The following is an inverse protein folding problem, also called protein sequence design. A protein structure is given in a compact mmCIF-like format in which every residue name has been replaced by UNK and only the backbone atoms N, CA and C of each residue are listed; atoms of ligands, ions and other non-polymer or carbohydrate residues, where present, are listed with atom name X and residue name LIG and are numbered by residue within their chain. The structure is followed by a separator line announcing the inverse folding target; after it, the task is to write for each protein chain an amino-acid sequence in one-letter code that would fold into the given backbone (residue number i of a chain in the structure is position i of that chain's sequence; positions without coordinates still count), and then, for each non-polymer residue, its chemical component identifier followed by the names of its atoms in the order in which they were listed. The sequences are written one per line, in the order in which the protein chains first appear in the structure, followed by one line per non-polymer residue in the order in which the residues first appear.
data_IF_343572565196
#
_entry.id   IF_343572565196
#
_cell.length_a   1.000
_cell.length_b   1.000
_cell.length_c   1.000
_cell.angle_alpha   90.00
_cell.angle_beta   90.00
_cell.angle_gamma   90.00
#
_symmetry.space_group_name_H-M   'P 1'
#
loop_
_entity.id
_entity.type
_entity.pdbx_description
1 polymer ?
#
# COMPACT_ATOMS: atom_id res chain seq x y z
N UNK A 1 -24.94 18.51 -15.14
CA UNK A 1 -23.99 18.61 -15.45
C UNK A 1 -22.71 17.52 -15.76
N UNK A 2 -22.00 17.25 -16.56
CA UNK A 2 -21.03 16.61 -17.07
C UNK A 2 -19.85 15.86 -15.66
N UNK A 3 -19.83 15.15 -15.04
CA UNK A 3 -19.11 14.56 -14.10
C UNK A 3 -18.18 13.66 -14.10
N UNK A 4 -16.67 13.91 -14.01
CA UNK A 4 -15.34 12.67 -14.20
C UNK A 4 -14.90 12.50 -12.63
N UNK A 5 -14.76 11.32 -12.88
CA UNK A 5 -14.39 10.28 -11.95
C UNK A 5 -12.64 10.66 -11.76
N UNK A 6 -12.09 10.79 -10.45
CA UNK A 6 -10.78 10.72 -10.48
C UNK A 6 -9.92 9.74 -9.13
N UNK A 7 -9.37 8.98 -9.90
CA UNK A 7 -8.79 7.66 -9.03
C UNK A 7 -7.31 7.78 -9.01
N UNK A 8 -6.84 7.44 -7.35
CA UNK A 8 -5.56 7.29 -7.28
C UNK A 8 -4.93 5.54 -6.50
N UNK A 9 -4.37 4.68 -6.91
CA UNK A 9 -4.18 3.20 -5.91
C UNK A 9 -3.21 3.30 -5.19
N UNK A 10 -3.02 3.34 -4.02
CA UNK A 10 -1.41 2.94 -3.32
C UNK A 10 -2.25 1.38 -3.27
N UNK A 11 -0.70 0.46 -3.59
CA UNK A 11 -0.41 -0.96 -3.57
C UNK A 11 0.62 -0.97 -2.75
N UNK A 12 0.33 -1.93 -1.66
CA UNK A 12 1.81 -2.89 -1.15
C UNK A 12 1.83 -4.27 -1.71
N UNK A 13 2.54 -4.46 -2.19
CA UNK A 13 3.57 -5.70 -2.00
C UNK A 13 4.40 -6.44 -1.34
N UNK A 14 3.79 -7.01 -0.72
CA UNK A 14 4.95 -8.32 0.12
C UNK A 14 5.70 -8.99 -0.64
N UNK A 15 7.12 -8.66 -0.51
CA UNK A 15 8.36 -9.41 -1.14
C UNK A 15 8.70 -10.57 -0.49
N UNK A 16 9.09 -11.55 -1.64
CA UNK A 16 9.34 -12.70 -1.64
C UNK A 16 11.01 -13.05 -1.01
N UNK A 17 11.05 -12.38 0.37
CA UNK A 17 12.86 -12.64 0.97
C UNK A 17 12.59 -13.58 2.10
N UNK A 18 14.09 -14.43 2.37
CA UNK A 18 13.54 -14.96 3.28
C UNK A 18 13.74 -14.48 4.45
N UNK A 19 14.20 -13.22 5.13
CA UNK A 19 14.01 -13.32 6.37
C UNK A 19 13.37 -11.71 6.28
N UNK A 20 13.08 -11.03 7.17
CA UNK A 20 12.43 -9.44 7.39
C UNK A 20 13.01 -8.42 7.16
N UNK A 21 12.44 -7.57 6.96
CA UNK A 21 12.69 -5.92 6.29
C UNK A 21 14.05 -5.70 7.39
N UNK A 22 14.23 -5.82 9.03
CA UNK A 22 15.04 -5.08 9.63
C UNK A 22 15.67 -6.18 10.91
N UNK A 23 15.68 -7.20 10.68
CA UNK A 23 16.20 -8.35 11.34
C UNK A 23 16.36 -9.86 10.57
N UNK A 24 17.27 -10.46 11.35
CA UNK A 24 17.41 -11.88 10.51
C UNK A 24 16.43 -12.75 10.83
N UNK A 25 14.78 -12.81 11.78
CA UNK A 25 14.05 -13.44 12.01
C UNK A 25 13.52 -13.89 10.22
N UNK A 26 13.67 -15.54 10.25
CA UNK A 26 12.68 -16.16 9.03
C UNK A 26 11.17 -15.49 8.53
N UNK A 27 10.95 -15.05 7.45
CA UNK A 27 9.75 -15.11 6.53
C UNK A 27 9.14 -16.33 6.88
N UNK A 28 7.67 -16.51 7.70
CA UNK A 28 7.25 -18.22 7.23
C UNK A 28 5.61 -17.42 7.16
N UNK A 29 5.47 -18.56 6.69
CA UNK A 29 3.79 -19.23 5.86
C UNK A 29 3.62 -20.22 6.95
N UNK A 30 3.12 -20.25 7.93
CA UNK A 30 2.76 -21.06 9.42
C UNK A 30 1.31 -20.61 9.76
N UNK A 31 0.45 -21.37 10.51
CA UNK A 31 -0.63 -21.38 11.28
C UNK A 31 0.05 -21.17 13.09
N UNK A 32 0.97 -21.58 13.08
CA UNK A 32 1.51 -21.32 14.81
C UNK A 32 1.89 -20.12 14.83
N UNK A 33 1.12 -19.34 15.88
CA UNK A 33 1.29 -17.94 16.08
C UNK A 33 2.67 -17.37 16.95
N UNK A 34 3.45 -16.37 16.26
CA UNK A 34 4.56 -15.56 17.13
C UNK A 34 5.80 -16.67 17.07
N UNK A 35 5.79 -17.29 16.52
CA UNK A 35 7.35 -18.26 16.53
C UNK A 35 8.56 -17.99 15.54
N UNK A 36 8.25 -16.53 14.89
CA UNK A 36 9.23 -15.67 14.73
C UNK A 36 9.52 -14.32 14.92
N UNK A 37 10.07 -14.41 15.76
CA UNK A 37 10.09 -12.81 16.65
C UNK A 37 11.87 -12.91 16.92
N UNK A 38 12.03 -11.57 17.22
CA UNK A 38 13.27 -11.27 17.83
C UNK A 38 13.09 -10.12 18.95
N UNK A 39 14.00 -9.17 19.36
CA UNK A 39 13.97 -7.96 19.77
C UNK A 39 13.80 -6.64 19.27
N UNK A 40 14.24 -6.68 17.77
CA UNK A 40 13.85 -6.10 16.87
C UNK A 40 12.98 -5.91 16.10
N UNK A 41 11.95 -7.32 15.48
CA UNK A 41 10.68 -6.61 15.22
C UNK A 41 9.85 -6.77 16.44
N UNK A 42 9.83 -6.92 17.61
CA UNK A 42 8.93 -6.40 18.62
C UNK A 42 9.32 -5.23 19.31
N UNK A 43 10.11 -4.30 18.77
CA UNK A 43 10.48 -3.02 19.49
C UNK A 43 11.34 -3.12 20.66
N UNK A 44 11.77 -3.88 21.17
CA UNK A 44 12.38 -4.38 22.77
C UNK A 44 13.39 -3.19 22.95
N UNK A 45 13.94 -2.24 23.93
CA UNK A 45 14.42 -1.39 23.78
C UNK A 45 16.17 -1.67 23.92
N UNK A 46 17.08 -1.29 23.28
CA UNK A 46 18.25 -1.71 22.53
C UNK A 46 18.42 -2.47 21.63
N UNK A 47 17.45 -2.77 20.74
CA UNK A 47 17.40 -3.35 19.40
C UNK A 47 17.68 -2.56 18.28
N UNK A 48 18.97 -2.61 17.73
CA UNK A 48 19.01 -1.71 16.32
C UNK A 48 18.40 -2.77 14.50
N UNK A 49 17.47 -1.75 13.89
CA UNK A 49 16.90 -2.53 13.14
C UNK A 49 18.46 -2.39 11.99
N UNK A 50 18.72 -3.67 10.98
CA UNK A 50 19.32 -3.96 9.95
C UNK A 50 18.59 -3.88 8.78
N UNK A 51 18.77 -3.12 7.48
CA UNK A 51 17.93 -3.55 6.16
C UNK A 51 18.12 -4.32 5.60
N UNK A 52 17.30 -4.93 5.46
CA UNK A 52 17.28 -6.37 4.08
C UNK A 52 17.88 -5.80 2.50
N UNK A 53 19.01 -6.04 2.49
CA UNK A 53 19.74 -6.16 1.27
C UNK A 53 18.99 -6.44 -0.01
N UNK A 54 18.35 -7.60 0.24
CA UNK A 54 17.84 -8.18 -0.57
C UNK A 54 16.25 -7.50 -1.18
N UNK A 55 15.28 -7.32 0.35
CA UNK A 55 14.25 -6.29 -0.30
C UNK A 55 14.78 -5.30 -0.63
N UNK A 56 15.62 -4.46 -0.65
CA UNK A 56 16.06 -2.81 -1.30
C UNK A 56 16.99 -2.90 -2.37
N UNK A 57 17.13 -4.69 -3.01
CA UNK A 57 17.25 -4.65 -4.35
C UNK A 57 16.13 -5.28 -5.17
N UNK A 58 14.89 -5.44 -4.91
CA UNK A 58 13.77 -5.99 -4.89
C UNK A 58 13.03 -4.62 -5.53
N UNK A 59 13.02 -4.15 -4.38
CA UNK A 59 11.87 -2.78 -4.55
C UNK A 59 13.10 -1.76 -5.39
N UNK A 60 14.00 -1.82 -5.71
CA UNK A 60 15.03 -1.12 -7.05
C UNK A 60 14.54 -1.55 -7.81
N UNK A 61 14.62 -2.57 -8.29
CA UNK A 61 14.53 -3.35 -9.31
C UNK A 61 12.66 -2.84 -10.09
N UNK A 62 11.78 -3.13 -9.10
CA UNK A 62 10.66 -2.79 -9.18
C UNK A 62 10.38 -1.34 -9.70
N UNK A 63 10.84 -0.62 -9.08
CA UNK A 63 10.90 0.95 -9.55
C UNK A 63 11.71 1.27 -10.81
N UNK A 64 12.77 0.49 -11.06
CA UNK A 64 13.31 0.69 -12.71
C UNK A 64 12.18 -0.31 -13.47
N UNK A 65 11.88 -1.12 -13.23
CA UNK A 65 11.09 -1.85 -14.35
C UNK A 65 9.57 -0.85 -14.88
N UNK A 66 9.28 -0.14 -13.71
CA UNK A 66 8.19 0.82 -13.89
C UNK A 66 8.35 2.16 -14.39
N UNK A 67 10.12 2.37 -14.97
CA UNK A 67 10.56 3.81 -15.20
C UNK A 67 10.57 4.76 -14.65
N UNK A 68 10.78 4.34 -13.36
CA UNK A 68 10.76 5.39 -11.94
C UNK A 68 12.20 5.99 -12.01
N UNK A 69 12.74 7.44 -11.92
CA UNK A 69 13.98 7.93 -11.45
C UNK A 69 13.89 7.43 -10.30
N UNK A 70 15.35 6.50 -9.90
CA UNK A 70 15.87 6.25 -8.31
C UNK A 70 16.57 7.25 -8.01
N UNK A 71 16.03 7.46 -6.73
CA UNK A 71 16.70 8.42 -5.90
C UNK A 71 18.13 8.03 -5.74
N UNK A 72 18.92 9.20 -5.57
CA UNK A 72 20.37 8.93 -5.19
C UNK A 72 20.86 8.87 -3.76
N UNK A 73 19.82 8.75 -2.71
CA UNK A 73 19.95 8.77 -1.21
C UNK A 73 18.70 8.15 -0.63
N UNK A 74 18.22 7.25 -0.29
CA UNK A 74 17.64 6.40 0.42
C UNK A 74 17.85 6.93 1.81
N UNK A 75 16.14 7.40 2.60
CA UNK A 75 16.45 7.04 4.09
C UNK A 75 15.05 6.76 4.49
N UNK A 76 15.33 6.40 5.67
CA UNK A 76 14.20 5.75 6.38
C UNK A 76 13.50 6.81 7.14
N UNK A 77 12.33 6.46 7.46
CA UNK A 77 11.41 7.38 8.73
C UNK A 77 10.59 6.74 9.25
N UNK A 78 10.03 7.28 10.51
CA UNK A 78 9.18 6.37 11.54
C UNK A 78 8.37 7.40 11.19
N UNK A 79 6.87 6.05 10.29
CA UNK A 79 5.61 6.53 10.47
C UNK A 79 4.85 6.33 11.90
N UNK A 80 4.44 7.28 12.78
CA UNK A 80 4.20 7.05 14.07
C UNK A 80 2.52 6.74 14.22
N UNK A 81 1.98 5.51 14.80
CA UNK A 81 0.70 5.75 15.36
C UNK A 81 0.60 4.33 16.03
N UNK A 82 -0.35 4.06 16.80
CA UNK A 82 -0.56 3.36 17.92
C UNK A 82 -1.86 2.41 17.46
N UNK A 83 -1.70 1.29 17.13
CA UNK A 83 -2.18 0.06 17.16
C UNK A 83 -1.72 -1.20 17.61
N UNK A 84 -2.40 -2.21 18.13
CA UNK A 84 -1.94 -3.41 19.25
C UNK A 84 -1.21 -4.51 17.87
N UNK A 85 -1.11 -4.64 16.58
CA UNK A 85 -0.51 -5.08 16.18
C UNK A 85 0.62 -4.74 15.57
N UNK A 86 1.11 -3.44 15.93
CA UNK A 86 2.58 -2.56 15.93
C UNK A 86 3.26 -2.53 16.89
N UNK A 87 4.08 -3.38 17.81
CA UNK A 87 4.99 -3.30 18.64
C UNK A 87 5.98 -2.54 18.90
N UNK A 88 6.26 -1.84 18.02
CA UNK A 88 7.06 -0.78 18.41
C UNK A 88 6.52 0.83 17.82
N UNK A 89 5.21 1.23 18.16
CA UNK A 89 3.78 2.14 17.25
C UNK A 89 4.70 2.93 16.84
N UNK A 90 5.59 3.02 15.97
CA UNK A 90 5.45 3.04 14.85
C UNK A 90 6.40 2.18 13.16
N UNK A 91 6.22 2.25 12.52
CA UNK A 91 6.06 1.38 11.16
C UNK A 91 7.43 2.40 10.54
N UNK A 92 8.93 1.61 10.32
CA UNK A 92 9.37 1.97 9.64
C UNK A 92 9.63 2.38 8.12
N UNK A 93 9.37 3.06 7.24
CA UNK A 93 8.94 3.33 6.06
C UNK A 93 9.85 4.69 5.11
N UNK A 94 9.59 5.04 4.23
CA UNK A 94 10.23 6.31 3.87
C UNK A 94 9.36 7.01 3.01
N UNK A 95 9.46 8.44 3.18
CA UNK A 95 8.94 9.82 3.17
C UNK A 95 9.40 10.67 1.97
N UNK A 96 10.08 11.57 2.36
CA UNK A 96 10.85 12.37 1.22
C UNK A 96 11.66 11.85 1.09
N UNK A 97 12.36 10.60 1.47
CA UNK A 97 13.51 10.17 -0.09
C UNK A 97 13.09 8.76 -0.40
N UNK A 98 12.00 8.62 -1.08
CA UNK A 98 11.50 6.96 -1.20
C UNK A 98 12.84 6.49 -2.58
N UNK A 99 12.78 5.29 -2.90
CA UNK A 99 13.54 4.83 -3.83
C UNK A 99 12.95 5.29 -5.57
N UNK A 100 12.44 5.40 -5.69
CA UNK A 100 11.88 5.85 -6.78
C UNK A 100 10.67 6.45 -7.02
N UNK A 101 10.90 7.54 -8.42
CA UNK A 101 10.24 8.92 -8.55
C UNK A 101 9.40 8.61 -9.98
N UNK A 102 8.25 9.11 -10.34
CA UNK A 102 7.72 9.79 -11.18
C UNK A 102 7.82 8.28 -12.50
N UNK A 103 7.44 7.05 -12.23
CA UNK A 103 7.11 6.36 -12.81
C UNK A 103 6.19 6.63 -13.84
N UNK A 104 6.06 5.17 -14.53
CA UNK A 104 5.08 5.02 -15.60
C UNK A 104 4.78 3.39 -15.67
N UNK A 105 3.29 2.70 -15.96
CA UNK A 105 3.19 1.43 -16.19
C UNK A 105 2.29 1.33 -17.45
N UNK A 106 2.53 0.18 -18.17
CA UNK A 106 1.60 0.00 -19.75
C UNK A 106 0.77 -0.55 -19.26
N UNK A 107 -0.35 -0.42 -19.35
CA UNK A 107 -2.06 -1.20 -19.13
C UNK A 107 -2.37 -1.48 -20.60
N UNK A 108 -2.71 -2.64 -20.83
CA UNK A 108 -4.05 -2.56 -21.96
C UNK A 108 -5.61 -3.01 -21.86
N UNK A 109 -5.72 -1.63 -22.29
CA UNK A 109 -7.31 -2.08 -22.12
C UNK A 109 -7.86 -2.53 -23.50
N UNK A 110 -9.19 -3.49 -23.81
CA UNK A 110 -10.04 -3.36 -25.13
C UNK A 110 -8.81 -3.65 -26.47
N UNK A 111 -7.16 -3.90 -26.21
CA UNK A 111 -6.49 -3.92 -27.20
C UNK A 111 -5.98 -2.59 -27.65
N UNK A 112 -6.32 -1.20 -26.96
CA UNK A 112 -5.96 -0.04 -26.08
C UNK A 112 -4.88 0.00 -25.34
N UNK A 113 -3.07 0.54 -25.32
CA UNK A 113 -2.56 1.00 -24.34
C UNK A 113 -2.94 2.51 -23.96
N UNK A 114 -2.72 2.61 -22.89
CA UNK A 114 -2.46 3.58 -22.04
C UNK A 114 -1.77 3.68 -20.69
N UNK A 115 -1.13 4.15 -20.09
CA UNK A 115 0.14 4.83 -19.30
C UNK A 115 -0.97 5.00 -17.53
N UNK A 116 -0.14 4.40 -16.40
CA UNK A 116 -0.47 5.15 -15.34
C UNK A 116 0.41 5.55 -14.36
N UNK A 117 0.67 6.85 -14.46
CA UNK A 117 1.83 7.59 -13.94
C UNK A 117 1.63 6.88 -12.17
N UNK A 118 3.36 6.78 -11.96
CA UNK A 118 3.20 6.09 -10.59
C UNK A 118 4.03 7.44 -10.15
N UNK A 119 3.76 8.04 -8.97
CA UNK A 119 3.91 8.78 -8.07
C UNK A 119 5.22 8.85 -7.38
N UNK A 120 5.25 7.42 -6.49
CA UNK A 120 6.24 7.24 -5.76
C UNK A 120 6.42 5.43 -5.68
N UNK A 121 7.76 4.89 -5.94
CA UNK A 121 7.91 3.47 -5.00
C UNK A 121 8.73 3.59 -3.91
N UNK A 122 8.26 3.33 -2.63
CA UNK A 122 9.06 3.32 -1.34
C UNK A 122 9.28 1.74 -0.26
N UNK A 123 9.76 1.71 0.44
CA UNK A 123 9.95 0.51 1.32
C UNK A 123 9.19 0.94 2.45
N UNK A 124 8.46 0.21 3.00
CA UNK A 124 7.98 -0.29 3.89
C UNK A 124 7.69 -1.92 4.90
N UNK A 125 7.80 -1.87 6.31
CA UNK A 125 7.56 -2.96 7.13
C UNK A 125 6.13 -3.52 7.23
N UNK A 126 5.54 -4.62 7.46
CA UNK A 126 3.94 -4.89 8.13
C UNK A 126 4.47 -5.25 9.02
N UNK A 127 2.94 -5.09 9.90
CA UNK A 127 2.36 -4.88 10.85
C UNK A 127 2.55 -6.64 11.39
N UNK A 128 1.92 -6.71 12.69
CA UNK A 128 1.29 -7.93 12.73
C UNK A 128 -0.29 -8.14 12.52
N UNK A 129 -0.84 -9.55 12.62
CA UNK A 129 -2.05 -10.06 12.35
C UNK A 129 -2.48 -9.75 13.45
N UNK A 130 -4.03 -9.20 13.86
CA UNK A 130 -5.06 -8.97 15.00
C UNK A 130 -5.95 -9.70 14.32
N UNK A 131 -6.63 -10.91 15.39
CA UNK A 131 -7.77 -11.71 15.12
C UNK A 131 -8.68 -11.38 16.44
N UNK A 132 -10.09 -10.54 15.82
CA UNK A 132 -11.03 -10.43 16.94
C UNK A 132 -11.88 -11.47 17.37
N UNK A 133 -12.37 -11.93 18.35
CA UNK A 133 -13.18 -12.97 18.33
C UNK A 133 -14.59 -12.13 18.55
N UNK A 134 -15.81 -12.89 18.05
CA UNK A 134 -17.20 -12.96 18.15
C UNK A 134 -17.48 -12.32 16.49
N UNK A 135 -17.94 -10.73 16.11
CA UNK A 135 -18.31 -10.18 15.13
C UNK A 135 -17.46 -9.64 13.72
N UNK A 136 -15.70 -9.91 14.32
CA UNK A 136 -14.87 -9.87 13.76
C UNK A 136 -14.62 -7.99 13.60
N UNK A 137 -15.19 -7.55 14.48
CA UNK A 137 -14.58 -6.24 14.54
C UNK A 137 -14.37 -5.44 16.14
N UNK A 138 -13.15 -4.86 16.15
CA UNK A 138 -12.79 -4.42 17.47
C UNK A 138 -13.84 -3.93 18.27
N UNK A 139 -14.59 -3.23 18.00
CA UNK A 139 -15.54 -2.80 18.71
C UNK A 139 -16.73 -3.44 19.72
N UNK A 140 -16.73 -4.73 18.99
CA UNK A 140 -17.93 -5.62 19.59
C UNK A 140 -16.87 -7.04 19.73
N UNK A 141 -15.55 -6.71 19.67
CA UNK A 141 -14.47 -8.16 20.40
C UNK A 141 -14.78 -8.08 21.76
N UNK A 142 -14.71 -9.44 22.43
CA UNK A 142 -13.97 -9.38 23.54
C UNK A 142 -12.70 -10.26 24.33
N UNK A 143 -12.28 -10.35 22.43
CA UNK A 143 -10.95 -10.54 22.94
C UNK A 143 -9.68 -10.35 21.61
N UNK A 144 -8.69 -10.03 21.66
CA UNK A 144 -8.03 -9.85 19.94
C UNK A 144 -6.61 -10.68 20.58
N UNK A 145 -6.43 -11.47 19.56
CA UNK A 145 -5.23 -12.35 19.46
C UNK A 145 -4.43 -11.23 18.55
N UNK A 146 -2.84 -11.46 18.92
CA UNK A 146 -1.92 -11.04 18.21
C UNK A 146 -1.08 -12.10 17.83
N UNK A 147 -0.72 -11.92 16.50
CA UNK A 147 0.82 -12.38 16.06
C UNK A 147 1.35 -12.01 15.19
N UNK A 148 2.89 -11.61 15.52
CA UNK A 148 3.56 -10.92 15.08
C UNK A 148 4.79 -11.23 14.02
N UNK A 149 4.50 -12.94 13.40
CA UNK A 149 5.06 -13.47 12.94
C UNK A 149 4.98 -12.44 11.38
N UNK A 150 4.11 -12.17 10.74
CA UNK A 150 4.11 -10.80 9.97
C UNK A 150 4.84 -9.78 10.47
N UNK A 151 4.79 -9.09 11.50
CA UNK A 151 5.56 -7.91 12.28
C UNK A 151 7.02 -7.74 11.67
N UNK A 152 7.21 -6.85 10.87
CA UNK A 152 8.44 -6.79 9.90
C UNK A 152 8.87 -7.24 8.42
N UNK A 153 7.60 -7.84 8.21
CA UNK A 153 7.92 -8.85 6.40
C UNK A 153 7.94 -7.24 5.46
N UNK A 154 8.94 -7.57 4.66
CA UNK A 154 9.39 -6.36 3.61
C UNK A 154 8.08 -6.04 2.64
N UNK A 155 7.93 -5.12 2.69
CA UNK A 155 6.68 -4.63 1.82
C UNK A 155 6.96 -3.63 0.84
N UNK A 156 6.84 -3.20 -0.12
CA UNK A 156 6.76 -1.98 -0.98
C UNK A 156 5.47 -1.30 -1.32
N UNK A 157 5.43 -0.22 -0.93
CA UNK A 157 4.38 0.45 -1.75
C UNK A 157 4.32 1.22 -2.54
N UNK A 158 3.69 1.19 -3.46
CA UNK A 158 3.64 2.14 -5.35
C UNK A 158 2.08 3.20 -4.90
N UNK A 159 2.54 4.17 -5.26
CA UNK A 159 1.44 4.93 -5.18
C UNK A 159 1.47 6.02 -6.57
N UNK A 160 0.03 5.71 -7.59
CA UNK A 160 -0.12 6.60 -8.46
C UNK A 160 -0.11 7.77 -7.85
N UNK A 161 -0.17 8.70 -9.22
CA UNK A 161 -0.54 9.41 -9.49
C UNK A 161 -2.15 9.91 -9.13
N UNK A 162 -3.18 10.39 -9.29
CA UNK A 162 -4.34 10.36 -9.55
C UNK A 162 -4.99 10.70 -11.22
N UNK A 163 -4.22 9.56 -11.83
CA UNK A 163 -4.94 9.75 -13.41
C UNK A 163 -5.84 8.30 -14.09
N UNK A 164 -6.02 7.59 -12.93
CA UNK A 164 -6.99 6.59 -13.35
C UNK A 164 -8.33 7.35 -13.23
N UNK A 165 -9.50 7.23 -14.04
CA UNK A 165 -10.31 7.73 -14.64
C UNK A 165 -11.31 6.38 -15.11
N UNK A 166 -11.14 5.31 -14.48
CA UNK A 166 -12.65 3.92 -14.76
C UNK A 166 -12.18 3.36 -13.85
N UNK A 167 -12.82 2.21 -13.46
CA UNK A 167 -12.71 0.86 -12.45
C UNK A 167 -11.91 -0.46 -13.30
N UNK A 168 -11.97 0.10 -15.04
CA UNK A 168 -11.66 -0.79 -15.53
C UNK A 168 -9.76 -0.49 -15.31
N UNK A 169 -9.58 0.43 -15.76
CA UNK A 169 -8.33 1.61 -16.16
C UNK A 169 -7.23 0.49 -14.50
N UNK A 170 -8.40 0.68 -12.91
CA UNK A 170 -7.99 0.73 -12.03
C UNK A 170 -7.19 -1.08 -12.00
N UNK A 171 -8.68 -2.12 -12.30
CA UNK A 171 -8.20 -3.17 -12.26
C UNK A 171 -7.14 -3.47 -13.39
N UNK A 172 -6.95 -3.12 -14.46
CA UNK A 172 -5.90 -3.30 -15.58
C UNK A 172 -4.46 -3.15 -14.99
N UNK A 173 -4.47 -1.72 -14.06
CA UNK A 173 -3.14 -1.57 -13.55
C UNK A 173 -2.90 -2.34 -12.23
N UNK A 174 -3.58 -3.31 -11.26
CA UNK A 174 -3.40 -3.70 -10.53
C UNK A 174 -2.78 -5.27 -10.97
N UNK A 175 -3.81 -5.91 -12.55
CA UNK A 175 -3.32 -6.66 -12.91
C UNK A 175 -1.91 -6.97 -13.10
N UNK A 176 -1.35 -5.89 -14.26
CA UNK A 176 -0.08 -5.34 -14.63
C UNK A 176 0.73 -5.57 -13.65
N UNK A 177 0.94 -4.89 -12.75
CA UNK A 177 1.57 -4.45 -11.83
C UNK A 177 2.07 -5.68 -11.09
N UNK A 178 0.81 -7.04 -10.59
CA UNK A 178 0.44 -7.91 -10.08
C UNK A 178 1.73 -8.84 -10.99
N UNK A 179 1.03 -9.15 -12.42
CA UNK A 179 2.30 -9.72 -13.19
C UNK A 179 3.60 -9.57 -13.55
N UNK A 180 4.25 -7.81 -13.14
CA UNK A 180 5.05 -7.72 -13.62
C UNK A 180 6.04 -8.29 -12.38
N UNK A 181 5.45 -8.00 -10.55
CA UNK A 181 5.88 -8.22 -9.72
C UNK A 181 6.59 -9.76 -9.52
N UNK A 182 5.37 -10.72 -10.11
CA UNK A 182 5.71 -12.09 -10.63
C UNK A 182 6.73 -12.70 -11.43
N UNK A 183 6.59 -11.54 -12.56
CA UNK A 183 7.63 -12.12 -13.45
C UNK A 183 9.45 -11.74 -13.02
N UNK A 184 9.28 -10.99 -12.38
CA UNK A 184 10.33 -10.10 -11.59
C UNK A 184 10.91 -10.95 -10.32
N UNK A 185 9.88 -12.42 -10.10
CA UNK A 185 10.30 -13.08 -8.32
C UNK A 185 10.45 -11.89 -7.68
N UNK A 186 9.42 -11.17 -7.46
CA UNK A 186 10.03 -10.05 -6.47
C UNK A 186 8.42 -10.27 -5.36
N UNK A 187 7.82 -10.85 -5.77
CA UNK A 187 6.41 -11.24 -4.81
C UNK A 187 5.55 -13.05 -5.52
N UNK A 188 4.84 -13.29 -4.91
CA UNK A 188 4.08 -14.41 -5.65
C UNK A 188 2.64 -13.79 -5.73
N UNK A 189 2.80 -12.45 -5.70
CA UNK A 189 1.27 -12.13 -5.87
C UNK A 189 -0.20 -12.28 -5.87
N UNK A 190 -0.28 -13.27 -4.56
CA UNK A 190 -1.48 -14.04 -4.42
C UNK A 190 -2.30 -12.71 -3.43
N UNK A 191 -3.60 -12.86 -3.89
CA UNK A 191 -4.40 -11.54 -3.35
C UNK A 191 -4.91 -12.47 -2.33
N UNK A 192 -5.16 -13.34 -2.28
CA UNK A 192 -5.76 -14.34 -1.19
C UNK A 192 -5.42 -14.99 -0.18
N UNK A 193 -3.60 -14.35 -0.49
CA UNK A 193 -3.05 -14.49 1.21
C UNK A 193 -2.64 -13.36 2.04
N UNK A 194 -3.09 -12.49 0.74
CA UNK A 194 -2.34 -10.67 1.41
C UNK A 194 -1.12 -10.18 0.65
N UNK A 195 -0.64 -11.06 -0.24
CA UNK A 195 0.64 -10.51 -0.56
C UNK A 195 0.53 -9.44 -1.45
N UNK A 196 -0.70 -9.21 -2.19
CA UNK A 196 -1.10 -8.15 -2.76
C UNK A 196 -1.91 -7.29 -1.88
N UNK A 197 -2.02 -6.24 -1.39
CA UNK A 197 -3.18 -5.33 -1.48
C UNK A 197 -3.31 -3.89 -1.57
N UNK A 198 -4.63 -3.34 -1.88
CA UNK A 198 -4.85 -1.92 -2.53
C UNK A 198 -5.44 -1.73 -1.65
N UNK A 199 -5.59 -0.33 -1.61
CA UNK A 199 -6.57 1.08 -1.35
C UNK A 199 -6.89 2.15 -2.29
N UNK A 200 -8.28 2.46 -2.84
CA UNK A 200 -8.58 3.40 -4.08
C UNK A 200 -8.85 4.38 -3.39
N UNK A 201 -8.24 5.93 -3.87
CA UNK A 201 -8.76 7.26 -3.52
C UNK A 201 -9.06 7.98 -4.40
N UNK A 202 -10.75 7.89 -4.44
CA UNK A 202 -11.79 8.11 -5.35
C UNK A 202 -12.33 9.76 -5.37
N UNK A 203 -12.11 10.46 -5.94
CA UNK A 203 -12.51 11.87 -6.38
C UNK A 203 -13.84 11.90 -7.41
N UNK A 204 -14.55 12.61 -7.58
CA UNK A 204 -15.53 12.78 -8.88
C UNK A 204 -15.85 14.74 -8.82
N UNK A 205 -15.61 15.12 -9.76
CA UNK A 205 -15.79 16.78 -10.10
C UNK A 205 -16.47 17.41 -11.28
N UNK A 206 -16.85 18.47 -11.56
CA UNK A 206 -17.21 18.76 -12.71
C UNK A 206 -15.99 18.41 -13.60
N UNK A 207 -16.49 18.06 -15.25
CA UNK A 207 -15.90 17.94 -16.40
C UNK A 207 -15.04 19.06 -17.12
N UNK A 208 -15.49 20.14 -16.41
CA UNK A 208 -14.85 21.15 -16.75
C UNK A 208 -13.83 22.13 -15.40
N UNK A 209 -13.63 21.15 -14.54
CA UNK A 209 -12.69 21.80 -13.13
C UNK A 209 -11.26 21.32 -13.42
N UNK A 210 -10.76 22.13 -13.46
CA UNK A 210 -9.46 22.18 -12.93
C UNK A 210 -8.71 21.48 -11.80
N UNK A 211 -9.60 21.66 -10.85
CA UNK A 211 -9.53 20.98 -9.39
C UNK A 211 -10.10 19.71 -8.81
N UNK A 212 -9.49 18.69 -8.15
CA UNK A 212 -9.96 17.78 -7.72
C UNK A 212 -11.38 17.76 -6.94
N UNK A 213 -11.87 16.57 -6.96
CA UNK A 213 -12.91 16.43 -5.90
C UNK A 213 -12.71 15.95 -4.40
N UNK A 214 -13.43 16.02 -3.32
CA UNK A 214 -13.27 15.23 -2.50
C UNK A 214 -13.30 14.25 -2.12
N UNK A 215 -11.67 13.58 -1.97
CA UNK A 215 -11.62 12.07 -2.01
C UNK A 215 -12.06 11.28 -1.06
N UNK A 216 -12.52 10.68 -1.20
CA UNK A 216 -12.89 8.92 -0.23
C UNK A 216 -11.80 8.22 -0.63
N UNK A 217 -11.48 7.88 0.59
CA UNK A 217 -10.14 6.25 0.33
C UNK A 217 -11.36 5.17 0.76
N UNK A 218 -10.79 4.09 0.28
CA UNK A 218 -11.96 2.74 0.28
C UNK A 218 -10.74 1.66 0.70
N UNK A 219 -11.14 1.09 1.20
CA UNK A 219 -10.21 0.10 1.80
C UNK A 219 -11.03 -1.56 1.50
N UNK A 220 -10.58 -2.88 1.73
CA UNK A 220 -10.80 -3.70 2.18
C UNK A 220 -11.47 -4.51 1.04
N UNK A 221 -10.71 -4.22 -0.03
CA UNK A 221 -10.66 -4.79 -1.03
C UNK A 221 -9.77 -6.23 -1.69
N UNK A 222 -10.65 -7.23 -1.34
CA UNK A 222 -10.35 -8.54 -1.54
C UNK A 222 -9.45 -9.19 -3.14
N UNK A 223 -10.28 -8.55 -3.66
CA UNK A 223 -10.13 -9.14 -5.18
C UNK A 223 -9.97 -8.16 -6.50
N UNK A 224 -9.70 -8.38 -7.51
CA UNK A 224 -10.20 -7.62 -8.40
C UNK A 224 -11.72 -6.94 -8.80
N UNK A 225 -12.27 -8.20 -8.78
CA UNK A 225 -13.54 -7.93 -9.10
C UNK A 225 -14.42 -7.14 -7.88
N UNK A 226 -13.86 -7.04 -6.39
CA UNK A 226 -14.06 -6.26 -4.89
C UNK A 226 -13.72 -4.75 -5.72
N UNK A 227 -12.34 -4.62 -6.23
CA UNK A 227 -11.94 -3.46 -6.49
C UNK A 227 -13.09 -2.65 -7.96
N UNK A 228 -12.78 -3.31 -8.79
CA UNK A 228 -14.17 -2.83 -9.99
C UNK A 228 -15.58 -2.71 -8.97
N UNK A 229 -16.34 -3.35 -8.54
CA UNK A 229 -17.16 -2.98 -7.61
C UNK A 229 -17.15 -1.99 -6.34
N UNK A 230 -16.48 -1.96 -6.28
CA UNK A 230 -16.28 -0.61 -4.88
C UNK A 230 -16.26 0.96 -5.70
N UNK A 231 -15.22 0.26 -6.96
CA UNK A 231 -14.98 1.81 -7.33
C UNK A 231 -15.90 2.67 -8.09
N UNK A 232 -16.99 1.72 -8.73
CA UNK A 232 -18.28 1.92 -9.46
C UNK A 232 -18.84 2.28 -8.72
N UNK A 233 -19.20 1.66 -7.79
CA UNK A 233 -20.39 1.85 -6.49
C UNK A 233 -20.24 3.46 -5.70
N UNK A 234 -18.76 3.64 -5.28
CA UNK A 234 -18.51 5.13 -5.41
C UNK A 234 -18.52 6.25 -5.50
N UNK A 235 -18.26 6.08 -7.43
CA UNK A 235 -18.32 6.76 -8.40
C UNK A 235 -19.73 7.63 -8.43
N UNK A 236 -20.66 6.06 -8.02
CA UNK A 236 -22.24 6.27 -8.32
C UNK A 236 -22.53 7.37 -6.71
N UNK A 237 -22.27 6.80 -6.03
CA UNK A 237 -22.69 7.35 -4.37
C UNK A 237 -22.34 8.78 -5.10
N UNK A 238 -20.94 9.42 -5.62
CA UNK A 238 -20.64 10.57 -5.28
C UNK A 238 -21.39 11.61 -6.34
N UNK A 239 -21.04 10.70 -7.15
CA UNK A 239 -21.78 11.69 -8.38
C UNK A 239 -23.28 11.91 -8.28
N UNK A 240 -24.00 10.73 -7.21
CA UNK A 240 -25.39 11.18 -6.97
C UNK A 240 -25.55 12.30 -5.89
N UNK A 241 -24.49 11.86 -5.07
CA UNK A 241 -24.68 13.43 -4.04
C UNK A 241 -24.36 14.82 -4.05
N UNK A 242 -23.37 15.17 -5.42
CA UNK A 242 -23.15 16.13 -6.28
C UNK A 242 -24.49 16.64 -6.83
N UNK A 243 -25.18 15.82 -7.58
CA UNK A 243 -26.46 16.41 -7.95
C UNK A 243 -27.37 16.27 -7.58
N UNK A 244 -27.31 16.26 -5.92
CA UNK A 244 -28.56 16.41 -5.09
C UNK A 244 -28.33 17.34 -4.33
N UNK A 245 -27.06 18.15 -4.62
CA UNK A 245 -26.47 19.40 -4.06
C UNK A 245 -25.73 18.86 -2.23
N UNK A 246 -25.36 17.42 -2.33
CA UNK A 246 -25.02 17.22 -1.13
C UNK A 246 -23.18 17.45 -1.10
N UNK A 247 -22.47 17.59 -0.11
CA UNK A 247 -21.31 17.93 -0.12
C UNK A 247 -20.49 16.38 0.44
N UNK A 248 -19.18 16.16 -0.59
CA UNK A 248 -18.74 15.12 -0.19
C UNK A 248 -17.39 15.21 0.81
N UNK A 249 -17.49 14.39 2.04
CA UNK A 249 -16.97 14.68 3.45
C UNK A 249 -15.77 14.03 2.79
N UNK A 250 -14.32 14.27 3.14
CA UNK A 250 -13.25 13.47 3.40
C UNK A 250 -13.23 12.32 4.31
N UNK A 251 -13.48 10.82 3.79
CA UNK A 251 -13.34 9.90 4.91
C UNK A 251 -12.82 8.42 4.10
N UNK A 252 -12.42 7.88 5.29
CA UNK A 252 -12.29 5.83 4.80
C UNK A 252 -13.36 5.46 4.76
N UNK A 253 -13.37 4.70 3.87
CA UNK A 253 -15.20 4.05 3.73
C UNK A 253 -14.25 2.25 3.67
N UNK A 254 -15.18 1.17 4.09
CA UNK A 254 -14.81 0.01 3.95
C UNK A 254 -15.40 -0.44 2.54
N UNK A 255 -15.50 -1.52 2.65
CA UNK A 255 -16.20 -2.24 1.05
C UNK A 255 -16.89 -3.54 2.15
N UNK A 256 -17.83 -3.88 1.80
CA UNK A 256 -18.50 -4.57 2.00
C UNK A 256 -19.25 -5.95 1.25
N UNK A 257 -18.16 -6.51 1.06
CA UNK A 257 -18.54 -7.89 -0.30
C UNK A 257 -20.19 -8.53 -0.19
N UNK A 258 -20.55 -8.48 1.03
CA UNK A 258 -21.85 -8.77 0.79
C UNK A 258 -22.84 -8.60 0.59
N UNK A 259 -22.83 -6.94 0.91
CA UNK A 259 -24.17 -6.23 0.49
C UNK A 259 -23.50 -5.16 -0.55
N UNK A 260 -22.66 -5.37 -0.94
CA UNK A 260 -22.04 -4.99 -2.33
C UNK A 260 -22.32 -3.21 -2.65
N UNK A 261 -21.47 -2.79 -1.13
CA UNK A 261 -21.98 -1.20 -0.99
C UNK A 261 -20.61 -0.56 0.23
N UNK A 262 -20.14 0.83 0.05
CA UNK A 262 -19.15 0.99 0.67
C UNK A 262 -19.72 1.34 2.17
N UNK A 263 -19.25 1.35 3.46
CA UNK A 263 -19.76 2.26 4.64
C UNK A 263 -18.66 2.96 5.02
N UNK A 264 -19.14 3.84 5.77
CA UNK A 264 -18.29 4.96 6.75
C UNK A 264 -17.06 4.09 7.68
N UNK A 265 -15.86 3.87 7.60
CA UNK A 265 -14.97 3.82 8.45
C UNK A 265 -15.00 4.39 9.48
N UNK A 266 -14.74 4.53 10.79
CA UNK A 266 -14.62 5.85 11.78
C UNK A 266 -14.16 7.07 11.57
N UNK A 267 -15.18 8.18 11.20
CA UNK A 267 -14.59 9.44 11.02
C UNK A 267 -13.21 10.02 11.90
N UNK A 268 -12.09 9.69 10.63
CA UNK A 268 -10.86 10.27 11.30
C UNK A 268 -11.12 11.82 11.37
N UNK A 269 -11.71 12.34 12.78
CA UNK A 269 -10.88 13.60 12.75
C UNK A 269 -9.62 13.92 12.41
N UNK A 270 -9.37 14.32 11.19
CA UNK A 270 -8.55 14.70 10.83
C UNK A 270 -7.60 13.68 10.09
N UNK A 271 -6.75 14.00 8.98
CA UNK A 271 -5.54 13.02 8.30
C UNK A 271 -4.83 12.45 9.61
N UNK A 272 -4.60 11.37 9.96
CA UNK A 272 -4.30 10.81 11.00
C UNK A 272 -2.27 11.61 10.54
N UNK A 273 -1.83 12.23 11.80
CA UNK A 273 -0.49 13.07 11.90
C UNK A 273 0.57 12.01 12.10
N UNK A 274 0.95 11.53 11.42
CA UNK A 274 1.66 10.21 11.40
C UNK A 274 3.23 10.97 11.65
N UNK A 275 3.29 12.13 12.08
CA UNK A 275 4.49 13.18 12.29
C UNK A 275 5.66 12.06 11.98
N UNK A 276 6.13 11.97 10.72
CA UNK A 276 6.95 11.45 9.90
C UNK A 276 8.45 12.64 10.41
N UNK A 277 9.28 11.45 10.91
CA UNK A 277 10.74 11.74 10.94
C UNK A 277 12.12 10.75 10.76
N UNK A 278 12.73 11.13 10.78
CA UNK A 278 14.14 10.51 9.93
C UNK A 278 14.62 9.81 11.13
N UNK A 279 14.62 8.12 10.52
CA UNK A 279 14.40 7.13 11.64
C UNK A 279 16.18 7.17 12.24
N UNK A 280 16.43 7.27 13.17
CA UNK A 280 17.89 7.63 13.99
C UNK A 280 18.95 6.19 13.85
N UNK A 281 18.14 5.13 13.96
CA UNK A 281 19.06 3.75 14.03
C UNK A 281 18.94 3.11 13.03
N UNK A 282 18.55 2.62 11.81
CA UNK A 282 18.83 2.52 10.25
C UNK A 282 20.01 3.30 9.47
N UNK A 283 21.14 2.88 9.22
CA UNK A 283 22.24 3.74 8.53
C UNK A 283 21.73 4.15 7.34
N UNK A 284 21.16 5.18 6.88
CA UNK A 284 21.14 6.07 5.70
C UNK A 284 21.71 4.98 4.63
N UNK A 285 20.92 4.36 3.75
CA UNK A 285 21.74 3.81 2.44
C UNK A 285 21.94 4.75 1.28
N UNK A 286 23.59 4.71 0.71
CA UNK A 286 24.09 6.11 0.17
C UNK A 286 23.56 4.23 -1.03
N UNK A 287 23.47 4.71 -2.40
CA UNK A 287 23.46 3.96 -3.45
C UNK A 287 23.43 2.27 -3.12
N UNK A 288 22.51 1.25 -3.83
CA UNK A 288 22.90 0.51 -4.32
C UNK A 288 23.54 1.05 -5.77
N UNK A 289 24.65 1.03 -5.75
CA UNK A 289 25.01 0.90 -7.09
C UNK A 289 24.66 -0.39 -8.11
N UNK A 290 23.67 -0.51 -8.45
CA UNK A 290 23.80 -1.64 -9.92
C UNK A 290 25.12 -1.69 -10.42
N UNK A 291 25.51 -3.17 -10.47
CA UNK A 291 26.43 -3.69 -11.02
C UNK A 291 26.07 -3.49 -12.68
N UNK A 292 27.22 -2.34 -13.17
CA UNK A 292 26.82 -2.27 -14.65
C UNK A 292 27.16 -3.62 -15.28
N UNK A 293 26.56 -3.95 -15.86
CA UNK A 293 26.78 -5.00 -16.99
C UNK A 293 27.31 -4.58 -17.89
N UNK A 294 28.67 -4.44 -17.50
CA UNK A 294 29.80 -4.44 -18.22
C UNK A 294 29.99 -5.63 -19.17
N UNK A 295 29.62 -5.94 -20.50
CA UNK A 295 30.04 -6.95 -20.99
C UNK A 295 29.06 -8.27 -21.40
N UNK A 296 28.98 -7.60 -22.94
CA UNK A 296 28.91 -8.90 -23.56
C UNK A 296 30.15 -8.87 -24.71
#
# INVERSE_FOLDING_TARGET
MSLKPTIGIETHIELNTNTKMFCRCAVVDTDEPNISLCPTCIGLPGALPVPNKKAIEFITLLALSTGCEITSKGMFHRKNYFYPDLPKNYQISQFDLPVGLNGELEIVIDENKDYIQIERVHMEEDTGKSSHSGSGRIESATSTALDFNRSGVPLVEIVTKPVISSSKQAVAYIEELRQLSIDLNISEGRLEKGNLRFDANISVAPEDSTELGTKVEIKNMNSLRSLERAIDFEIQRQTKALEDGVEIVQETRHWDENKEVTSTMRSKEGSADYRYFSDPDPVSYTHLTLPTITGV
#
